data_IF_204474436553
#
_entry.id   IF_204474436553
#
_cell.length_a   1.000
_cell.length_b   1.000
_cell.length_c   1.000
_cell.angle_alpha   90.00
_cell.angle_beta   90.00
_cell.angle_gamma   90.00
#
_symmetry.space_group_name_H-M   'P 1'
#
loop_
_entity.id
_entity.type
_entity.pdbx_description
1 polymer ?
#
# COMPACT_ATOMS: atom_id res chain seq x y z
N UNK A 1 1.09 -22.18 17.09
CA UNK A 1 1.39 -21.72 15.78
C UNK A 1 1.47 -20.14 15.86
N UNK A 2 1.56 -19.48 15.40
CA UNK A 2 1.41 -17.84 15.38
C UNK A 2 -0.02 -17.54 14.39
N UNK A 3 -1.12 -16.73 14.66
CA UNK A 3 -1.93 -16.78 13.89
C UNK A 3 -1.96 -16.19 12.56
N UNK A 4 -2.66 -15.93 11.50
CA UNK A 4 -2.66 -14.68 10.39
C UNK A 4 -4.30 -14.25 10.67
N UNK A 5 -4.47 -13.11 10.71
CA UNK A 5 -5.94 -12.50 11.23
C UNK A 5 -5.60 -11.45 9.81
N UNK A 6 -7.25 -11.44 8.84
CA UNK A 6 -7.22 -10.89 7.98
C UNK A 6 -8.11 -9.42 8.63
N UNK A 7 -7.54 -8.06 8.28
CA UNK A 7 -8.15 -7.24 8.76
C UNK A 7 -8.32 -5.90 7.71
N UNK A 8 -9.14 -5.12 8.17
CA UNK A 8 -8.86 -3.63 7.10
C UNK A 8 -7.28 -2.68 7.71
N UNK A 9 -6.94 -2.21 6.65
CA UNK A 9 -5.81 -1.81 6.89
C UNK A 9 -5.99 -0.11 7.55
N UNK A 10 -5.64 0.30 8.29
CA UNK A 10 -5.28 1.38 9.38
C UNK A 10 -4.37 2.46 8.98
N UNK A 11 -4.79 3.70 8.97
CA UNK A 11 -3.51 4.75 8.81
C UNK A 11 -1.76 4.11 9.29
N UNK A 12 -1.78 3.68 10.32
CA UNK A 12 -0.91 2.96 10.64
C UNK A 12 -0.10 2.33 9.99
N UNK A 13 -0.91 1.77 9.16
CA UNK A 13 0.23 0.58 8.10
C UNK A 13 0.68 1.42 7.21
N UNK A 14 0.80 2.90 7.19
CA UNK A 14 0.79 3.64 5.93
C UNK A 14 2.61 3.02 5.65
N UNK A 15 3.18 3.00 6.27
CA UNK A 15 4.73 2.42 5.54
C UNK A 15 4.67 1.18 5.07
N UNK A 16 3.62 0.42 5.21
CA UNK A 16 3.66 -0.76 4.87
C UNK A 16 2.92 -0.97 3.74
N UNK A 17 1.66 -0.10 3.28
CA UNK A 17 0.94 -0.01 2.26
C UNK A 17 1.99 0.92 1.22
N UNK A 18 2.69 1.53 1.53
CA UNK A 18 3.75 2.09 0.58
C UNK A 18 4.78 1.44 -0.10
N UNK A 19 5.13 0.11 0.74
CA UNK A 19 5.69 -0.81 -0.01
C UNK A 19 5.33 -1.75 -0.99
N UNK A 20 3.60 -1.90 -0.54
CA UNK A 20 3.33 -3.10 -0.82
C UNK A 20 2.73 -2.39 -2.53
N UNK A 21 1.96 -1.18 -2.59
CA UNK A 21 1.59 -0.50 -3.39
C UNK A 21 3.07 -0.07 -4.57
N UNK A 22 4.07 -0.01 -4.23
CA UNK A 22 5.65 0.01 -4.98
C UNK A 22 6.04 -1.42 -5.66
N UNK A 23 5.71 -2.53 -4.53
CA UNK A 23 5.97 -3.47 -4.91
C UNK A 23 5.19 -4.06 -6.33
N UNK A 24 3.78 -4.04 -5.68
CA UNK A 24 2.53 -4.25 -6.80
C UNK A 24 2.86 -3.42 -8.32
N UNK A 25 3.32 -1.89 -8.11
CA UNK A 25 3.82 -1.16 -9.28
C UNK A 25 4.69 -1.92 -9.94
N UNK A 26 5.59 -2.59 -9.52
CA UNK A 26 7.24 -3.08 -9.66
C UNK A 26 7.04 -4.46 -10.74
N UNK A 27 6.07 -5.15 -9.87
CA UNK A 27 5.78 -6.44 -10.57
C UNK A 27 7.33 -7.16 -10.30
N UNK A 28 7.63 -7.75 -11.93
CA UNK A 28 9.09 -8.35 -11.58
C UNK A 28 10.20 -7.76 -12.08
N UNK A 29 9.69 -6.41 -12.47
CA UNK A 29 10.63 -5.16 -12.79
C UNK A 29 11.34 -4.47 -11.66
N UNK A 30 12.47 -4.25 -12.05
CA UNK A 30 13.65 -3.29 -11.42
C UNK A 30 12.83 -1.59 -10.97
N UNK A 31 12.92 -1.46 -11.87
CA UNK A 31 12.21 -0.04 -11.85
C UNK A 31 10.71 0.22 -12.21
N UNK A 32 9.44 0.23 -11.47
CA UNK A 32 8.32 0.34 -12.01
C UNK A 32 7.62 1.42 -12.18
N UNK A 33 6.27 1.62 -12.57
CA UNK A 33 5.63 2.75 -12.94
C UNK A 33 5.50 3.99 -11.78
N UNK A 34 5.76 3.89 -10.69
CA UNK A 34 6.02 4.75 -9.40
C UNK A 34 7.39 5.38 -9.94
N UNK A 35 7.96 5.04 -10.14
CA UNK A 35 9.95 5.64 -10.13
C UNK A 35 10.03 6.34 -11.47
N UNK A 36 9.23 5.75 -12.58
CA UNK A 36 8.73 6.49 -13.93
C UNK A 36 8.12 7.40 -13.62
N UNK A 37 7.04 7.86 -13.33
CA UNK A 37 6.13 9.13 -13.24
C UNK A 37 7.15 9.90 -12.20
N UNK A 38 6.99 9.54 -11.43
CA UNK A 38 7.93 10.42 -10.27
C UNK A 38 9.40 10.64 -10.80
N UNK A 39 9.80 10.16 -11.67
CA UNK A 39 11.62 10.53 -11.81
C UNK A 39 12.65 10.55 -10.94
N UNK A 40 11.89 10.03 -9.45
CA UNK A 40 12.66 9.93 -8.37
C UNK A 40 13.30 8.72 -7.64
N UNK A 41 14.36 8.71 -6.64
CA UNK A 41 15.04 7.46 -5.96
C UNK A 41 13.60 6.42 -5.47
N UNK A 42 13.76 5.68 -5.20
CA UNK A 42 13.09 4.34 -4.36
C UNK A 42 12.31 4.77 -2.84
N UNK A 43 13.33 5.56 -2.31
CA UNK A 43 13.01 6.36 -1.43
C UNK A 43 12.17 7.09 -1.25
N UNK A 44 12.25 8.33 -2.12
CA UNK A 44 11.34 9.44 -2.44
C UNK A 44 10.13 8.41 -2.55
N UNK A 45 10.00 7.65 -3.65
CA UNK A 45 8.76 7.34 -4.21
C UNK A 45 7.81 6.58 -3.12
N UNK A 46 8.37 5.68 -1.91
CA UNK A 46 8.24 5.05 -0.98
C UNK A 46 7.58 6.22 0.06
N UNK A 47 8.21 7.35 0.23
CA UNK A 47 7.69 8.24 1.20
C UNK A 47 6.18 9.30 0.33
N UNK A 48 6.57 9.46 -0.87
CA UNK A 48 5.41 10.05 -1.56
C UNK A 48 4.52 9.40 -1.66
N UNK A 49 4.29 7.60 -1.75
CA UNK A 49 3.25 6.59 -1.25
C UNK A 49 2.71 6.44 0.09
N UNK A 50 3.47 6.48 1.09
CA UNK A 50 3.16 6.63 2.36
C UNK A 50 1.81 7.72 2.25
N UNK A 51 2.30 9.26 2.10
CA UNK A 51 1.27 9.87 2.33
C UNK A 51 0.24 9.83 1.61
N UNK A 52 -0.14 9.73 0.35
CA UNK A 52 -0.71 8.38 -0.61
C UNK A 52 -1.42 8.06 0.07
N UNK A 53 -1.28 6.60 0.65
CA UNK A 53 -1.70 5.77 1.16
C UNK A 53 -2.74 6.86 2.34
N UNK A 54 -2.60 7.84 3.06
CA UNK A 54 -3.53 8.03 4.21
C UNK A 54 -4.21 9.40 4.19
N UNK A 55 -4.40 9.68 2.24
CA UNK A 55 -5.09 10.95 2.26
C UNK A 55 -6.62 10.76 2.78
N UNK A 56 -7.19 12.18 2.90
CA UNK A 56 -8.68 12.00 3.08
C UNK A 56 -9.38 11.67 2.38
N UNK A 57 -9.26 12.20 0.80
CA UNK A 57 -10.01 11.84 -0.01
C UNK A 57 -9.67 10.54 -0.43
N UNK A 58 -10.82 9.98 -0.86
CA UNK A 58 -10.19 7.84 -0.79
C UNK A 58 -10.58 8.13 -2.45
N UNK A 59 -9.45 7.12 -2.66
CA UNK A 59 -9.18 6.99 -4.04
C UNK A 59 -8.43 5.45 -4.24
N UNK A 60 -7.99 4.70 -4.95
CA UNK A 60 -7.18 3.08 -5.43
C UNK A 60 -5.97 3.33 -4.56
N UNK A 61 -5.55 3.96 -4.14
CA UNK A 61 -4.13 3.58 -3.48
C UNK A 61 -4.50 4.55 -1.69
N UNK A 62 -5.44 4.43 -1.28
CA UNK A 62 -5.86 5.21 0.21
C UNK A 62 -6.64 4.01 0.90
N UNK A 63 -5.67 3.46 2.17
CA UNK A 63 -5.68 3.08 3.27
C UNK A 63 -7.06 2.25 2.88
N UNK A 64 -7.80 2.69 3.51
CA UNK A 64 -9.38 1.99 3.10
C UNK A 64 -10.09 0.97 1.93
N UNK A 65 -8.86 1.04 0.61
CA UNK A 65 -8.84 0.09 -0.59
C UNK A 65 -8.43 -1.51 0.14
N UNK A 66 -7.60 -1.33 1.45
CA UNK A 66 -6.90 -2.45 1.49
C UNK A 66 -7.65 -3.32 2.79
N UNK A 67 -7.49 -4.68 2.20
CA UNK A 67 -6.85 -5.41 3.49
C UNK A 67 -5.31 -6.18 3.69
N UNK A 68 -4.91 -6.60 4.88
CA UNK A 68 -4.08 -6.55 5.37
C UNK A 68 -4.02 -7.96 6.41
N UNK A 69 -2.99 -8.98 5.84
CA UNK A 69 -2.90 -10.15 6.66
C UNK A 69 -1.56 -9.78 7.83
N UNK A 70 -2.15 -9.79 9.15
CA UNK A 70 -1.47 -9.27 10.54
C UNK A 70 -0.93 -10.43 11.13
N UNK A 71 0.26 -11.02 11.21
CA UNK A 71 0.77 -12.43 11.97
C UNK A 71 1.43 -11.42 13.54
N UNK A 72 1.24 -11.76 14.93
CA UNK A 72 1.17 -10.85 15.53
C UNK A 72 1.70 -9.55 15.50
N UNK A 73 0.82 -8.90 15.19
CA UNK A 73 0.46 -7.29 14.73
C UNK A 73 1.88 -6.62 13.55
N UNK A 74 2.51 -7.77 13.10
CA UNK A 74 3.40 -7.08 11.68
C UNK A 74 2.38 -7.48 10.54
N UNK A 75 2.20 -6.48 9.78
CA UNK A 75 1.79 -6.98 8.06
C UNK A 75 2.35 -7.55 7.48
N UNK A 76 2.40 -8.65 6.91
CA UNK A 76 3.45 -9.91 6.00
C UNK A 76 2.18 -10.02 4.83
N UNK A 77 1.29 -9.41 4.35
CA UNK A 77 0.73 -9.20 3.24
C UNK A 77 -0.50 -8.50 3.26
N UNK A 78 -1.02 -8.23 1.76
CA UNK A 78 -2.13 -6.84 1.59
C UNK A 78 -2.41 -7.25 0.36
N UNK A 79 -3.46 -7.14 0.30
CA UNK A 79 -4.67 -6.75 -0.75
C UNK A 79 -5.00 -5.48 -1.12
N UNK A 80 -5.00 -5.17 -2.29
CA UNK A 80 -5.81 -4.00 -2.89
C UNK A 80 -7.11 -4.18 -3.19
N UNK A 81 -8.03 -3.34 -3.28
CA UNK A 81 -9.44 -3.34 -4.08
C UNK A 81 -10.88 -2.39 -3.67
N UNK A 82 -10.76 -1.70 -4.44
CA UNK A 82 -12.06 -0.35 -4.37
C UNK A 82 -13.10 -0.42 -5.15
N UNK A 83 -13.97 -0.07 -4.89
CA UNK A 83 -15.36 0.01 -5.37
C UNK A 83 -15.46 1.24 -6.61
N UNK A 84 -15.47 1.18 -7.72
CA UNK A 84 -15.61 2.32 -8.28
C UNK A 84 -16.52 3.00 -8.15
N UNK A 85 -17.64 2.90 -7.87
CA UNK A 85 -18.91 3.65 -7.44
C UNK A 85 -18.80 4.43 -5.78
N UNK A 86 -17.85 3.79 -5.45
CA UNK A 86 -17.34 4.25 -4.34
C UNK A 86 -16.57 5.23 -3.94
N UNK A 87 -16.43 6.91 -4.28
CA UNK A 87 -15.62 7.45 -4.53
C UNK A 87 -14.71 7.49 -3.13
#
# INVERSE_FOLDING_TARGET
>A
MPEIKIRQARKGDATFLAWLILTAGRAHVKRGIWEVILGSSEKDCLAFLEMVAVTETRHLFQYTCYLVADLDGQPVAGLGGYDPNIP
#
